data_IF_939662510704
#
_entry.id   IF_939662510704
#
_cell.length_a   1.000
_cell.length_b   1.000
_cell.length_c   1.000
_cell.angle_alpha   90.00
_cell.angle_beta   90.00
_cell.angle_gamma   90.00
#
_symmetry.space_group_name_H-M   'P 1'
#
loop_
_entity.id
_entity.type
_entity.pdbx_description
1 polymer ?
#
# COMPACT_ATOMS: atom_id res chain seq x y z
N UNK A 1 29.24 24.20 25.40
CA UNK A 1 28.47 22.46 25.28
C UNK A 1 28.05 22.19 26.43
N UNK A 2 27.69 23.42 27.53
CA UNK A 2 26.71 23.02 28.82
C UNK A 2 25.20 23.37 27.87
N UNK A 3 25.29 24.07 27.54
CA UNK A 3 23.62 24.48 26.87
C UNK A 3 22.95 23.67 26.07
N UNK A 4 23.66 22.74 25.24
CA UNK A 4 22.99 21.70 24.61
C UNK A 4 22.44 20.98 25.22
N UNK A 5 22.90 19.96 26.22
CA UNK A 5 22.80 19.03 27.31
C UNK A 5 20.98 19.35 27.92
N UNK A 6 21.26 20.93 28.62
CA UNK A 6 20.36 21.18 29.25
C UNK A 6 18.71 21.56 28.09
N UNK A 7 18.89 21.79 26.89
CA UNK A 7 17.64 21.93 26.12
C UNK A 7 17.23 20.23 25.85
N UNK A 8 18.20 18.99 25.69
CA UNK A 8 17.73 17.94 25.46
C UNK A 8 16.90 16.72 26.79
N UNK A 9 17.45 17.48 28.10
CA UNK A 9 16.78 16.77 29.44
C UNK A 9 15.16 17.52 29.50
N UNK A 10 15.15 19.17 29.24
CA UNK A 10 13.57 19.81 29.08
C UNK A 10 12.92 19.35 27.96
N UNK A 11 13.18 18.53 26.65
CA UNK A 11 13.01 18.16 25.82
C UNK A 11 11.84 17.17 25.69
N UNK A 12 13.11 16.19 26.86
CA UNK A 12 12.89 14.91 27.35
C UNK A 12 11.22 14.68 28.45
N UNK A 13 11.52 15.51 29.39
CA UNK A 13 10.35 15.91 30.29
C UNK A 13 9.18 16.39 30.13
N UNK A 14 9.27 16.83 29.09
CA UNK A 14 8.20 17.41 28.17
C UNK A 14 7.47 16.07 27.35
N UNK A 15 8.38 15.44 26.51
CA UNK A 15 7.04 14.79 26.11
C UNK A 15 6.96 13.50 27.08
N UNK A 16 7.60 13.01 28.22
CA UNK A 16 6.86 12.28 29.41
C UNK A 16 5.65 13.41 30.05
N UNK A 17 5.78 14.82 29.83
CA UNK A 17 4.42 15.25 30.49
C UNK A 17 3.20 15.14 28.99
N UNK A 18 3.49 15.51 28.72
CA UNK A 18 2.24 15.17 27.08
C UNK A 18 1.95 13.40 27.27
N UNK A 19 2.41 12.53 27.25
CA UNK A 19 1.49 11.56 27.43
C UNK A 19 1.07 10.84 28.44
N UNK A 20 0.85 11.62 29.56
CA UNK A 20 0.36 11.24 30.74
C UNK A 20 -0.66 12.30 30.45
N UNK A 21 -0.95 13.55 30.03
CA UNK A 21 -2.38 13.93 29.70
C UNK A 21 -3.36 13.25 28.60
N UNK A 22 -2.50 13.13 27.51
CA UNK A 22 -3.03 12.06 26.76
C UNK A 22 -3.99 10.51 26.98
N UNK A 23 -3.08 10.36 28.27
CA UNK A 23 -3.84 9.04 28.47
C UNK A 23 -4.94 9.18 29.71
N UNK A 24 -4.71 10.58 30.49
CA UNK A 24 -5.83 10.80 31.44
C UNK A 24 -7.68 11.84 30.93
N UNK A 25 -7.21 12.06 29.38
CA UNK A 25 -7.99 12.78 28.26
C UNK A 25 -8.77 11.37 28.16
N UNK A 26 -7.99 10.11 27.47
CA UNK A 26 -8.58 8.43 27.18
C UNK A 26 -9.37 8.05 28.24
N UNK A 27 -9.19 8.52 29.67
CA UNK A 27 -9.74 7.57 30.65
C UNK A 27 -11.01 8.86 30.96
N UNK A 28 -11.10 10.29 30.39
CA UNK A 28 -12.62 10.74 31.00
C UNK A 28 -13.56 10.43 29.80
N UNK A 29 -13.12 10.49 28.63
CA UNK A 29 -13.95 9.91 27.74
C UNK A 29 -14.46 8.64 27.36
N UNK A 30 -13.80 7.60 28.38
CA UNK A 30 -14.35 6.24 28.36
C UNK A 30 -15.48 5.60 28.99
N UNK A 31 -15.64 6.38 30.19
CA UNK A 31 -16.56 6.38 31.27
C UNK A 31 -18.23 6.97 31.14
N UNK A 32 -18.58 7.78 29.86
CA UNK A 32 -19.86 8.52 29.91
C UNK A 32 -21.05 7.40 28.62
N UNK A 33 -20.08 6.28 28.29
CA UNK A 33 -21.06 5.01 27.16
C UNK A 33 -21.30 3.81 28.49
N UNK A 34 -21.78 3.96 29.51
CA UNK A 34 -22.76 2.67 30.03
C UNK A 34 -24.30 2.79 30.68
N UNK A 35 -25.00 3.40 30.14
CA UNK A 35 -26.47 3.22 30.35
C UNK A 35 -27.44 3.17 29.23
N UNK A 36 -27.84 2.16 29.40
CA UNK A 36 -28.54 0.92 28.55
C UNK A 36 -29.93 1.34 27.64
N UNK A 37 -30.09 1.05 26.67
CA UNK A 37 -31.46 0.69 26.58
C UNK A 37 -31.64 -0.32 25.02
N UNK A 38 -32.28 -1.71 25.93
CA UNK A 38 -32.74 -2.52 24.86
C UNK A 38 -33.96 -1.65 23.83
N UNK A 39 -33.65 -1.25 22.66
CA UNK A 39 -34.97 -1.60 21.58
C UNK A 39 -34.39 -2.87 20.61
N UNK A 40 -34.92 -3.36 20.68
CA UNK A 40 -35.36 -4.59 19.44
C UNK A 40 -35.63 -3.97 18.20
N UNK A 41 -35.01 -3.73 16.89
CA UNK A 41 -35.35 -3.06 15.99
C UNK A 41 -34.81 -4.24 14.99
N UNK A 42 -35.20 -5.18 14.08
CA UNK A 42 -34.64 -5.74 13.34
C UNK A 42 -34.50 -4.91 11.89
N UNK A 43 -33.13 -4.08 11.59
CA UNK A 43 -32.96 -4.21 10.45
C UNK A 43 -31.39 -4.66 9.73
N UNK A 44 -31.55 -5.36 8.91
CA UNK A 44 -31.02 -6.56 8.48
C UNK A 44 -29.51 -5.90 7.87
N UNK A 45 -28.03 -6.65 8.26
CA UNK A 45 -27.24 -6.34 8.48
C UNK A 45 -26.04 -6.22 6.84
N UNK A 46 -26.86 -5.50 5.78
CA UNK A 46 -26.33 -5.79 4.48
C UNK A 46 -25.82 -4.36 3.39
N UNK A 47 -25.53 -3.68 4.26
CA UNK A 47 -25.10 -2.37 3.60
C UNK A 47 -23.48 -1.96 4.20
N UNK A 48 -22.37 -2.55 4.79
CA UNK A 48 -21.40 -2.73 4.93
C UNK A 48 -20.64 -3.14 3.57
N UNK A 49 -20.91 -3.82 2.89
CA UNK A 49 -19.92 -4.66 2.52
C UNK A 49 -19.48 -3.91 0.96
N UNK A 50 -20.54 -2.50 0.42
CA UNK A 50 -20.59 -2.39 -0.84
C UNK A 50 -19.02 -0.61 -1.06
N UNK A 51 -18.63 -0.58 -0.32
CA UNK A 51 -17.62 0.41 0.12
C UNK A 51 -16.18 -0.06 -0.41
N UNK A 52 -16.00 -1.49 -0.23
CA UNK A 52 -14.93 -2.57 -0.64
C UNK A 52 -14.50 -2.49 -2.02
N UNK A 53 -15.47 -3.49 -2.58
CA UNK A 53 -15.72 -3.87 -3.71
C UNK A 53 -15.82 -2.70 -5.45
N UNK A 54 -16.17 -1.32 -5.01
CA UNK A 54 -16.29 -0.16 -6.14
C UNK A 54 -14.70 0.34 -6.00
N UNK A 55 -13.68 -0.07 -5.39
CA UNK A 55 -12.21 0.54 -5.50
C UNK A 55 -11.47 -0.39 -6.88
N UNK A 56 -11.72 -1.56 -6.86
CA UNK A 56 -10.94 -2.71 -7.88
C UNK A 56 -10.74 -2.07 -9.37
N UNK A 57 -12.34 -1.60 -9.49
CA UNK A 57 -11.87 -1.46 -10.73
C UNK A 57 -11.51 0.06 -11.58
N UNK A 58 -11.05 0.48 -11.08
CA UNK A 58 -10.45 1.48 -10.97
C UNK A 58 -8.94 1.92 -11.11
N UNK A 59 -8.68 1.05 -10.77
CA UNK A 59 -6.90 0.42 -10.76
C UNK A 59 -6.80 -0.89 -10.97
N UNK A 60 -5.84 -1.32 -11.82
CA UNK A 60 -5.81 -3.02 -11.86
C UNK A 60 -4.41 -2.46 -12.44
N UNK A 61 -3.69 -4.10 -11.95
CA UNK A 61 -2.52 -4.33 -12.65
C UNK A 61 -2.96 -6.06 -13.43
N UNK A 62 -2.80 -6.04 -14.29
CA UNK A 62 -3.25 -7.74 -15.04
C UNK A 62 -1.62 -8.33 -14.97
N UNK A 63 -2.27 -9.77 -15.08
CA UNK A 63 -1.06 -10.79 -14.76
C UNK A 63 -0.38 -10.01 -16.50
N UNK A 64 0.71 -10.44 -16.25
CA UNK A 64 1.81 -10.36 -17.69
C UNK A 64 1.67 -11.16 -18.67
N UNK A 65 1.98 -11.29 -19.36
CA UNK A 65 1.65 -12.17 -21.14
C UNK A 65 2.63 -12.17 -21.94
N UNK A 66 3.42 -13.49 -22.09
CA UNK A 66 3.40 -14.21 -21.63
C UNK A 66 3.78 -14.87 -20.24
N UNK A 67 2.94 -16.00 -19.60
CA UNK A 67 3.71 -16.45 -18.28
C UNK A 67 3.66 -18.02 -18.16
N UNK A 68 4.90 -18.93 -18.22
CA UNK A 68 5.90 -18.29 -17.99
C UNK A 68 6.42 -17.71 -19.44
N UNK A 69 7.37 -17.25 -19.15
CA UNK A 69 7.84 -16.36 -20.52
C UNK A 69 9.64 -16.43 -20.41
N UNK A 70 10.27 -16.29 -22.13
CA UNK A 70 11.50 -16.20 -22.58
C UNK A 70 11.74 -15.51 -23.58
N UNK A 71 12.92 -14.39 -23.39
CA UNK A 71 13.28 -13.47 -22.03
C UNK A 71 12.23 -12.01 -21.91
N UNK A 72 11.54 -12.05 -22.93
CA UNK A 72 10.70 -11.09 -22.25
C UNK A 72 9.15 -11.13 -22.26
N UNK A 73 8.16 -10.28 -21.33
CA UNK A 73 6.95 -10.24 -21.47
C UNK A 73 6.42 -9.11 -21.46
N UNK A 74 4.99 -8.72 -21.77
CA UNK A 74 4.51 -7.78 -21.33
C UNK A 74 3.48 -7.56 -20.02
N UNK A 75 3.28 -6.22 -19.34
CA UNK A 75 2.62 -6.14 -18.09
C UNK A 75 1.76 -4.94 -18.51
N UNK A 76 0.42 -5.16 -18.35
CA UNK A 76 -0.45 -4.41 -18.80
C UNK A 76 -0.94 -3.92 -17.11
N UNK A 77 -1.41 -2.43 -17.12
CA UNK A 77 -2.17 -2.12 -16.28
C UNK A 77 -3.17 -0.65 -16.02
N UNK A 78 -3.62 -0.63 -15.71
CA UNK A 78 -4.70 0.37 -15.45
C UNK A 78 -4.67 1.57 -14.83
N UNK A 79 -4.98 2.48 -14.86
CA UNK A 79 -5.07 3.72 -13.53
C UNK A 79 -5.99 4.65 -14.34
N UNK A 80 -6.95 5.05 -13.19
CA UNK A 80 -8.42 6.13 -13.51
C UNK A 80 -7.79 7.23 -13.01
N UNK A 81 -7.08 7.88 -12.22
CA UNK A 81 -6.88 9.14 -12.18
C UNK A 81 -5.29 8.91 -12.26
N UNK A 82 -4.49 10.61 -12.46
CA UNK A 82 -3.12 11.07 -12.57
C UNK A 82 -2.80 10.56 -11.27
N UNK A 83 -1.52 10.46 -11.53
CA UNK A 83 -0.50 10.01 -10.45
C UNK A 83 0.86 9.47 -10.35
N UNK A 84 1.27 9.80 -9.71
CA UNK A 84 3.10 9.17 -9.74
C UNK A 84 2.85 7.42 -9.80
N UNK A 85 3.16 7.00 -10.72
CA UNK A 85 3.34 5.55 -10.89
C UNK A 85 4.52 4.76 -10.69
N UNK A 86 4.53 3.45 -9.54
CA UNK A 86 5.76 2.89 -9.66
C UNK A 86 5.31 1.55 -9.94
N UNK A 87 6.05 1.25 -11.04
CA UNK A 87 6.04 -0.18 -11.58
C UNK A 87 7.69 -1.29 -11.45
N UNK A 88 7.25 -1.81 -10.23
CA UNK A 88 8.76 -2.47 -9.98
C UNK A 88 9.11 -4.30 -10.00
N UNK A 89 9.91 -4.44 -10.15
CA UNK A 89 10.58 -6.07 -10.52
C UNK A 89 11.16 -6.20 -8.96
N UNK A 90 10.38 -7.35 -8.50
CA UNK A 90 11.23 -7.85 -7.29
C UNK A 90 11.65 -8.91 -7.62
N UNK A 91 12.88 -10.06 -6.73
CA UNK A 91 13.09 -11.65 -6.07
C UNK A 91 11.70 -11.57 -5.12
N UNK A 92 12.35 -13.06 -4.78
CA UNK A 92 11.17 -13.87 -3.71
C UNK A 92 12.06 -13.23 -2.41
N UNK A 93 13.15 -12.70 -2.22
CA UNK A 93 13.62 -12.13 -1.04
C UNK A 93 13.13 -11.00 -0.36
N UNK A 94 12.57 -10.08 -1.45
CA UNK A 94 12.25 -8.61 -1.71
C UNK A 94 12.93 -7.72 -2.08
N UNK A 95 13.86 -7.97 -2.98
CA UNK A 95 15.20 -6.92 -3.29
C UNK A 95 14.35 -6.90 -4.45
N UNK A 96 14.81 -5.70 -4.64
CA UNK A 96 14.06 -4.87 -5.80
C UNK A 96 15.48 -5.43 -7.32
N UNK A 97 15.01 -5.64 -8.46
CA UNK A 97 16.07 -6.00 -9.10
C UNK A 97 15.78 -5.41 -10.55
N UNK A 98 14.22 -4.16 -10.83
CA UNK A 98 14.38 -3.76 -11.82
C UNK A 98 13.51 -2.68 -11.65
N UNK A 99 13.41 -1.43 -11.70
CA UNK A 99 12.35 -0.35 -11.75
C UNK A 99 11.66 -0.25 -13.61
N UNK A 100 10.45 -0.67 -13.67
CA UNK A 100 10.06 -0.62 -15.20
C UNK A 100 9.47 0.51 -15.47
N UNK A 101 8.80 1.17 -14.77
CA UNK A 101 7.91 2.33 -14.18
C UNK A 101 8.00 3.72 -13.06
N UNK A 102 8.73 5.05 -13.72
CA UNK A 102 8.74 5.97 -12.30
C UNK A 102 8.53 6.92 -12.24
N UNK A 103 7.17 7.54 -13.04
CA UNK A 103 6.56 8.63 -13.49
C UNK A 103 5.32 9.10 -12.91
N UNK A 104 5.14 10.65 -13.35
CA UNK A 104 3.77 10.76 -13.19
C UNK A 104 3.13 10.47 -14.52
N UNK A 105 1.91 9.85 -14.12
CA UNK A 105 0.71 9.57 -15.50
C UNK A 105 -0.44 9.50 -15.57
N UNK A 106 -1.42 9.97 -16.71
CA UNK A 106 -2.23 10.49 -16.48
C UNK A 106 -3.67 9.27 -16.93
N UNK A 107 -4.34 8.79 -16.38
CA UNK A 107 -5.50 8.24 -16.44
C UNK A 107 -5.56 7.72 -17.76
N UNK A 108 -5.45 6.13 -17.51
CA UNK A 108 -5.50 5.32 -19.07
C UNK A 108 -5.18 3.74 -18.70
N UNK A 109 -4.93 2.99 -20.00
CA UNK A 109 -4.64 1.91 -19.84
C UNK A 109 -2.88 2.24 -20.55
N UNK A 110 -1.92 0.84 -19.76
CA UNK A 110 -0.39 1.20 -20.24
C UNK A 110 -0.21 -0.70 -20.62
N UNK A 111 1.02 -0.43 -20.88
CA UNK A 111 1.58 -1.63 -21.43
C UNK A 111 2.95 -1.26 -21.21
N UNK A 112 4.12 -1.71 -20.76
CA UNK A 112 5.23 -2.08 -20.42
C UNK A 112 5.92 -3.41 -20.70
N UNK A 113 7.35 -3.58 -21.62
CA UNK A 113 7.79 -4.67 -22.20
C UNK A 113 8.68 -4.79 -20.77
N UNK A 114 9.06 -6.26 -20.25
CA UNK A 114 9.86 -6.51 -19.67
C UNK A 114 10.81 -7.65 -20.19
N UNK A 115 12.32 -7.31 -20.35
CA UNK A 115 13.10 -8.14 -20.64
C UNK A 115 13.83 -8.49 -19.58
N UNK A 116 13.58 -10.03 -19.31
CA UNK A 116 14.78 -10.60 -18.49
C UNK A 116 15.89 -11.26 -18.60
N UNK A 117 16.41 -10.64 -20.27
CA UNK A 117 18.12 -11.96 -20.20
C UNK A 117 19.10 -11.44 -19.03
N UNK A 118 18.88 -10.75 -18.79
CA UNK A 118 20.01 -10.61 -17.17
C UNK A 118 19.78 -11.32 -16.11
N UNK A 119 18.65 -12.05 -15.88
CA UNK A 119 18.04 -12.40 -14.68
C UNK A 119 18.08 -14.36 -14.85
N UNK A 120 17.91 -14.89 -14.04
CA UNK A 120 18.29 -16.33 -13.92
C UNK A 120 16.85 -16.74 -14.17
N UNK A 121 16.14 -18.19 -14.31
CA UNK A 121 15.34 -18.93 -14.69
C UNK A 121 14.68 -19.20 -12.84
N UNK A 122 13.65 -18.26 -12.55
CA UNK A 122 12.35 -18.85 -11.19
C UNK A 122 11.44 -17.67 -11.40
N UNK A 123 11.08 -17.38 -10.18
CA UNK A 123 9.92 -16.97 -9.52
C UNK A 123 10.50 -15.61 -9.22
N UNK A 124 9.72 -14.39 -9.63
CA UNK A 124 9.66 -13.18 -9.84
C UNK A 124 8.35 -12.58 -9.66
N UNK A 125 8.65 -11.30 -8.69
CA UNK A 125 7.07 -10.64 -7.82
C UNK A 125 7.33 -9.21 -8.57
N UNK A 126 5.68 -8.56 -9.33
CA UNK A 126 6.00 -7.21 -9.56
C UNK A 126 5.23 -6.31 -8.89
N UNK A 127 5.16 -5.14 -8.62
CA UNK A 127 4.43 -4.55 -7.76
C UNK A 127 4.19 -2.99 -9.03
N UNK A 128 2.61 -2.77 -8.77
CA UNK A 128 2.07 -1.47 -9.29
C UNK A 128 1.79 -0.38 -7.50
N UNK A 129 2.53 0.66 -7.95
CA UNK A 129 1.73 1.49 -6.66
C UNK A 129 1.07 2.84 -7.48
N UNK A 130 -0.15 3.29 -6.85
CA UNK A 130 -0.32 4.82 -7.56
C UNK A 130 -1.24 4.98 -6.60
N UNK A 131 -1.15 6.76 -6.46
CA UNK A 131 -2.79 7.20 -5.58
C UNK A 131 -3.04 6.13 -4.43
N UNK A 132 -2.31 5.19 -3.52
CA UNK A 132 -2.36 5.07 -2.21
C UNK A 132 -3.00 3.36 -2.72
N UNK A 133 -3.21 3.26 -4.24
CA UNK A 133 -3.19 1.92 -4.41
C UNK A 133 -2.08 0.88 -4.55
N UNK A 134 -1.86 -0.53 -4.32
CA UNK A 134 -0.86 -1.51 -4.26
C UNK A 134 -1.67 -2.99 -4.55
N UNK A 135 -1.15 -3.23 -5.85
CA UNK A 135 -0.78 -4.40 -6.29
C UNK A 135 -0.18 -5.30 -6.82
N UNK A 136 0.00 -6.46 -6.09
CA UNK A 136 1.47 -7.60 -6.71
C UNK A 136 0.66 -8.81 -7.48
N UNK A 137 1.72 -9.02 -8.38
CA UNK A 137 1.58 -10.47 -9.57
C UNK A 137 2.69 -11.30 -9.30
N UNK A 138 2.82 -12.43 -9.55
CA UNK A 138 4.21 -13.11 -9.41
C UNK A 138 4.00 -13.49 -11.53
N UNK A 139 5.47 -13.51 -11.80
CA UNK A 139 5.82 -14.09 -12.97
C UNK A 139 6.79 -14.95 -13.23
N UNK A 140 7.01 -15.67 -14.02
CA UNK A 140 8.19 -17.03 -14.07
C UNK A 140 8.81 -16.55 -15.26
N UNK A 141 9.79 -16.27 -15.32
CA UNK A 141 11.16 -16.67 -16.15
C UNK A 141 11.82 -18.07 -16.67
N UNK A 142 11.73 -18.27 -17.79
CA UNK A 142 12.21 -19.70 -18.59
C UNK A 142 13.47 -19.22 -18.74
N UNK A 143 14.71 -20.11 -19.09
CA UNK A 143 15.80 -20.14 -19.85
C UNK A 143 15.94 -21.53 -20.26
#
# INVERSE_FOLDING_TARGET
MLNVLNNISIFRQMIKGLNIIVLLVFFLIGTKMYAGNNEHSNTDPIEKSKTTLQQSDDYKLFQNFPNPFNPSTKISYKIKKEGNVSLTVFNLVGQEVSVLVNEKQSAGNYEVEFDASELTSGVYLYKLQVNGYTSVKRMTVLK
#
